data_IF_869214676571
#
_entry.id   IF_869214676571
#
_cell.length_a   1.000
_cell.length_b   1.000
_cell.length_c   1.000
_cell.angle_alpha   90.00
_cell.angle_beta   90.00
_cell.angle_gamma   90.00
#
_symmetry.space_group_name_H-M   'P 1'
#
loop_
_entity.id
_entity.type
_entity.pdbx_description
1 polymer ?
#
# COMPACT_ATOMS: atom_id res chain seq x y z
N UNK A 1 19.03 -4.52 -7.85
CA UNK A 1 17.80 -3.70 -7.45
C UNK A 1 17.02 -3.09 -8.19
N UNK A 2 15.53 -3.11 -8.20
CA UNK A 2 15.10 -2.15 -8.99
C UNK A 2 15.06 -0.89 -8.60
N UNK A 3 14.74 0.26 -9.13
CA UNK A 3 14.60 1.73 -8.68
C UNK A 3 13.89 1.95 -8.04
N UNK A 4 13.63 2.52 -6.74
CA UNK A 4 12.67 2.38 -5.98
C UNK A 4 11.34 2.88 -7.02
N UNK A 5 11.48 4.00 -7.89
CA UNK A 5 10.03 4.70 -8.25
C UNK A 5 9.29 3.25 -8.56
N UNK A 6 10.37 2.23 -9.41
CA UNK A 6 9.56 0.66 -10.43
C UNK A 6 9.07 0.18 -9.48
N UNK A 7 9.51 0.18 -8.33
CA UNK A 7 8.89 -0.61 -7.14
C UNK A 7 7.64 -0.49 -6.45
N UNK A 8 7.63 1.18 -6.31
CA UNK A 8 6.03 2.04 -6.01
C UNK A 8 4.78 1.35 -6.88
N UNK A 9 5.60 2.22 -8.53
CA UNK A 9 4.76 2.03 -9.92
C UNK A 9 4.27 0.45 -9.64
N UNK A 10 4.56 -0.62 -9.55
CA UNK A 10 4.21 -1.46 -9.62
C UNK A 10 3.49 -2.57 -8.54
N UNK A 11 3.60 -1.47 -7.83
CA UNK A 11 2.68 -1.51 -6.22
C UNK A 11 1.61 -1.03 -6.55
N UNK A 12 1.33 0.58 -7.18
CA UNK A 12 0.06 0.82 -7.35
C UNK A 12 -0.50 0.20 -8.57
N UNK A 13 -0.08 -0.12 -9.55
CA UNK A 13 -0.35 -1.12 -10.37
C UNK A 13 -0.91 -2.59 -10.16
N UNK A 14 -0.76 -3.17 -8.83
CA UNK A 14 -0.94 -4.31 -8.68
C UNK A 14 -2.54 -3.71 -7.55
N UNK A 15 -2.58 -2.82 -6.71
CA UNK A 15 -3.38 -2.50 -6.00
C UNK A 15 -4.64 -2.06 -7.35
N UNK A 16 -3.96 -1.22 -8.34
CA UNK A 16 -5.62 -1.19 -9.22
C UNK A 16 -5.91 -2.42 -10.01
N UNK A 17 -5.55 -3.30 -10.11
CA UNK A 17 -5.47 -4.84 -10.69
C UNK A 17 -6.25 -5.66 -9.66
N UNK A 18 -6.02 -5.32 -8.26
CA UNK A 18 -6.79 -5.81 -7.50
C UNK A 18 -8.19 -5.21 -7.29
N UNK A 19 -7.87 -4.03 -6.98
CA UNK A 19 -9.40 -3.47 -7.09
C UNK A 19 -10.29 -3.59 -8.38
N UNK A 20 -10.01 -3.54 -9.64
CA UNK A 20 -10.83 -4.00 -10.84
C UNK A 20 -11.41 -5.31 -10.42
N UNK A 21 -11.39 -6.19 -9.66
CA UNK A 21 -11.92 -7.55 -9.31
C UNK A 21 -10.58 -8.86 -9.63
N UNK A 22 -9.64 -8.83 -9.73
CA UNK A 22 -8.55 -9.46 -9.92
C UNK A 22 -7.71 -10.34 -9.00
N UNK A 23 -8.38 -10.28 -7.47
CA UNK A 23 -7.91 -10.19 -6.41
C UNK A 23 -8.50 -11.77 -5.92
N UNK A 24 -7.52 -12.93 -6.37
CA UNK A 24 -8.36 -14.20 -6.09
C UNK A 24 -8.29 -14.55 -4.60
N UNK A 25 -7.78 -14.30 -3.54
CA UNK A 25 -7.12 -13.94 -2.37
C UNK A 25 -8.18 -13.61 -1.46
N UNK A 26 -9.13 -12.22 -2.02
CA UNK A 26 -10.18 -12.31 -1.12
C UNK A 26 -11.55 -12.76 -1.61
N UNK A 27 -12.11 -13.35 -0.14
CA UNK A 27 -13.70 -13.49 0.07
C UNK A 27 -14.52 -12.89 -0.08
N UNK A 28 -15.79 -12.84 -1.16
CA UNK A 28 -16.80 -11.93 -1.14
C UNK A 28 -16.79 -10.50 0.30
N UNK A 29 -16.66 -10.74 1.28
CA UNK A 29 -16.88 -10.08 2.22
C UNK A 29 -15.62 -9.10 2.42
N UNK A 30 -14.33 -9.82 2.30
CA UNK A 30 -13.11 -9.16 2.91
C UNK A 30 -12.94 -8.03 1.12
N UNK A 31 -13.16 -8.81 0.43
CA UNK A 31 -13.34 -7.65 -1.26
C UNK A 31 -14.10 -6.54 -0.53
N UNK A 32 -15.41 -6.21 -0.07
CA UNK A 32 -16.24 -5.44 0.31
C UNK A 32 -15.85 -4.86 0.99
N UNK A 33 -15.16 -4.81 1.91
CA UNK A 33 -14.24 -4.08 2.48
C UNK A 33 -12.96 -3.50 1.90
N UNK A 34 -12.60 -4.05 1.15
CA UNK A 34 -11.47 -3.53 0.37
C UNK A 34 -11.91 -2.37 -0.37
N UNK A 35 -12.89 -3.05 -0.90
CA UNK A 35 -13.66 -1.61 -2.28
C UNK A 35 -14.34 -0.48 -2.02
N UNK A 36 -14.70 -0.66 -0.27
CA UNK A 36 -15.14 0.53 0.46
C UNK A 36 -13.46 1.45 0.66
N UNK A 37 -12.39 0.74 1.49
CA UNK A 37 -11.25 1.74 1.86
C UNK A 37 -10.64 2.01 0.42
N UNK A 38 -10.85 1.55 -0.81
CA UNK A 38 -10.30 1.93 -1.99
C UNK A 38 -10.67 2.58 -2.38
N UNK A 39 -11.95 3.03 -2.26
CA UNK A 39 -13.10 3.26 -3.13
C UNK A 39 -12.96 4.23 -4.45
N UNK A 40 -12.26 5.46 -3.69
CA UNK A 40 -11.04 6.59 -4.42
C UNK A 40 -10.74 6.68 -5.62
N UNK A 41 -10.07 4.98 -5.67
CA UNK A 41 -9.26 4.36 -6.61
C UNK A 41 -10.31 4.04 -7.82
N UNK A 42 -11.86 3.97 -7.74
CA UNK A 42 -12.83 3.35 -9.35
C UNK A 42 -12.77 4.42 -9.61
N UNK A 43 -12.27 5.83 -9.37
CA UNK A 43 -12.54 7.21 -10.50
C UNK A 43 -10.57 7.16 -11.14
N UNK A 44 -10.85 6.83 -12.59
CA UNK A 44 -9.71 7.47 -13.36
C UNK A 44 -8.73 8.67 -13.22
N UNK A 45 -9.60 9.77 -13.44
CA UNK A 45 -8.72 10.72 -12.64
C UNK A 45 -8.38 11.18 -11.50
N UNK A 46 -8.82 10.39 -10.33
CA UNK A 46 -8.74 10.00 -9.02
C UNK A 46 -7.63 9.41 -9.32
N UNK A 47 -7.08 8.17 -9.58
CA UNK A 47 -6.42 7.07 -9.46
C UNK A 47 -4.80 7.54 -10.32
N UNK A 48 -5.05 8.99 -11.06
CA UNK A 48 -4.04 9.44 -11.28
C UNK A 48 -3.23 10.28 -10.45
N UNK A 49 -3.90 11.33 -10.24
CA UNK A 49 -3.80 12.16 -8.85
C UNK A 49 -3.15 11.67 -7.40
N UNK A 50 -4.34 10.31 -7.47
CA UNK A 50 -3.52 9.47 -5.82
C UNK A 50 -1.93 9.11 -6.25
N UNK A 51 -2.33 8.51 -7.72
CA UNK A 51 -0.46 7.86 -7.82
C UNK A 51 0.32 8.60 -7.35
N UNK A 52 0.21 10.03 -8.11
CA UNK A 52 1.47 11.39 -8.04
C UNK A 52 1.50 11.11 -6.37
N UNK A 53 0.56 11.97 -5.66
CA UNK A 53 0.59 12.35 -4.68
C UNK A 53 1.30 11.09 -3.40
N UNK A 54 0.94 9.97 -3.60
CA UNK A 54 1.68 8.89 -3.12
C UNK A 54 2.83 8.65 -3.55
N UNK A 55 3.12 8.45 -4.59
CA UNK A 55 4.58 8.27 -5.12
C UNK A 55 5.80 9.58 -4.50
N UNK A 56 4.73 10.57 -4.67
CA UNK A 56 5.57 12.33 -3.62
C UNK A 56 5.68 11.58 -2.38
N UNK A 57 4.85 11.75 -1.73
CA UNK A 57 5.06 11.22 0.06
C UNK A 57 5.99 9.70 0.04
N UNK A 58 6.04 9.01 -0.80
CA UNK A 58 6.63 8.06 -0.32
C UNK A 58 8.05 7.95 -0.91
N UNK A 59 8.53 8.94 -1.43
CA UNK A 59 9.97 9.30 -2.36
C UNK A 59 10.96 9.14 -1.47
N UNK A 60 10.93 10.02 -0.67
CA UNK A 60 11.75 10.03 0.66
C UNK A 60 12.23 8.55 1.09
N UNK A 61 11.11 8.14 1.84
CA UNK A 61 11.53 7.19 2.36
C UNK A 61 11.63 5.28 2.06
N UNK A 62 11.18 5.46 0.39
CA UNK A 62 11.37 4.28 -0.16
C UNK A 62 13.07 4.59 -1.02
N UNK A 63 13.51 5.61 -1.20
CA UNK A 63 14.70 5.59 -1.13
C UNK A 63 15.91 5.37 0.03
N UNK A 64 15.75 5.72 0.75
CA UNK A 64 16.05 5.77 2.20
C UNK A 64 16.52 4.30 2.86
N UNK A 65 15.47 3.37 2.80
CA UNK A 65 15.32 2.34 3.10
C UNK A 65 16.29 0.96 2.56
N UNK A 66 16.51 1.11 1.07
CA UNK A 66 17.88 0.32 0.64
C UNK A 66 19.37 0.50 1.18
N UNK A 67 19.26 1.97 2.02
CA UNK A 67 20.61 2.25 2.36
C UNK A 67 20.78 1.62 3.76
N UNK A 68 19.67 1.72 4.42
CA UNK A 68 19.57 1.21 6.45
C UNK A 68 19.92 -0.51 5.75
N UNK A 69 20.43 -0.65 7.24
CA UNK A 69 20.32 -2.14 7.58
C UNK A 69 18.88 -2.86 8.29
N UNK A 70 18.37 -3.71 7.67
CA UNK A 70 17.25 -4.17 8.67
C UNK A 70 16.39 -2.79 9.46
N UNK A 71 15.78 -2.11 8.36
CA UNK A 71 14.96 -0.47 9.09
C UNK A 71 13.62 -1.37 9.67
N UNK A 72 13.50 -0.80 11.06
CA UNK A 72 12.44 -1.13 12.02
C UNK A 72 11.03 0.34 11.86
N UNK A 73 10.44 0.24 11.28
CA UNK A 73 9.19 1.15 11.01
C UNK A 73 7.41 0.65 11.53
N UNK A 74 7.37 1.72 12.28
CA UNK A 74 6.02 1.90 12.87
C UNK A 74 5.43 2.55 11.90
N UNK A 75 4.05 1.95 10.93
CA UNK A 75 3.48 2.39 10.06
C UNK A 75 1.61 3.10 11.18
N UNK A 76 1.86 4.34 11.35
CA UNK A 76 0.57 4.77 12.30
C UNK A 76 -0.60 5.02 11.48
N UNK A 77 -1.91 4.59 11.99
CA UNK A 77 -2.78 4.56 11.05
C UNK A 77 -2.60 3.64 9.66
N UNK A 78 -2.08 2.72 9.61
CA UNK A 78 -1.75 1.82 8.73
C UNK A 78 -3.49 1.42 8.11
N UNK A 79 -4.18 1.48 8.31
CA UNK A 79 -5.58 0.97 7.57
C UNK A 79 -5.42 -0.63 7.19
N UNK A 80 -5.56 -0.89 5.65
CA UNK A 80 -5.37 -2.69 5.65
C UNK A 80 -3.94 -2.25 5.26
N UNK A 81 -3.20 -1.45 5.59
CA UNK A 81 -1.61 -2.12 5.35
C UNK A 81 -0.84 -2.06 4.40
N UNK A 82 -1.67 -1.43 3.54
CA UNK A 82 -0.61 -1.22 1.90
C UNK A 82 0.60 -0.93 1.58
N UNK A 83 0.95 0.56 3.11
CA UNK A 83 2.17 0.98 3.31
C UNK A 83 3.09 0.14 4.09
N UNK A 84 2.44 -1.10 4.80
CA UNK A 84 3.50 -1.42 6.10
C UNK A 84 3.40 -2.71 5.04
N UNK A 85 2.68 -2.98 3.73
CA UNK A 85 3.20 -4.03 2.90
C UNK A 85 4.71 -3.83 1.66
N UNK A 86 4.38 -2.01 1.22
CA UNK A 86 5.13 -1.88 0.47
C UNK A 86 6.70 -1.68 1.34
N UNK A 87 6.56 -1.10 2.55
CA UNK A 87 7.70 -1.33 3.05
C UNK A 87 8.30 -2.70 3.36
N UNK A 88 7.93 -3.20 3.96
CA UNK A 88 8.35 -4.69 3.83
C UNK A 88 9.04 -5.25 2.80
N UNK A 89 8.25 -5.09 1.40
CA UNK A 89 9.14 -5.29 0.56
C UNK A 89 10.32 -5.06 0.51
N UNK A 90 10.55 -3.66 0.94
CA UNK A 90 11.91 -2.72 0.94
C UNK A 90 12.67 -3.32 1.91
N UNK A 91 12.20 -4.21 2.68
CA UNK A 91 13.47 -4.96 3.80
C UNK A 91 13.23 -4.45 4.96
N UNK A 92 12.34 -3.33 5.07
CA UNK A 92 11.73 -3.24 6.71
C UNK A 92 10.83 -4.24 7.37
N UNK A 93 11.19 -4.30 8.83
CA UNK A 93 10.44 -5.05 9.48
C UNK A 93 9.54 -3.69 10.25
N UNK A 94 8.05 -4.06 10.10
CA UNK A 94 7.10 -3.18 10.15
C UNK A 94 6.33 -3.63 11.21
N UNK A 95 5.73 -2.84 12.02
CA UNK A 95 4.72 -2.83 12.79
C UNK A 95 3.37 -1.94 12.45
N UNK A 96 2.25 -2.39 11.87
CA UNK A 96 1.61 -1.75 11.76
C UNK A 96 0.44 -1.37 12.43
N UNK A 97 -0.37 -0.57 12.93
CA UNK A 97 -0.94 -0.09 14.14
C UNK A 97 -2.55 0.69 13.34
N UNK A 98 -3.35 0.97 13.64
CA UNK A 98 -4.58 1.70 13.76
C UNK A 98 -5.99 1.73 14.43
N UNK A 99 -6.68 2.81 14.52
CA UNK A 99 -7.34 2.68 15.68
C UNK A 99 -8.66 1.87 15.17
N UNK A 100 -9.05 1.50 14.63
CA UNK A 100 -10.35 0.88 13.97
C UNK A 100 -9.70 -0.58 13.51
N UNK A 101 -10.33 -1.30 14.53
CA UNK A 101 -10.14 -2.62 14.66
C UNK A 101 -10.24 -3.49 13.29
N UNK A 102 -11.14 -2.97 12.50
CA UNK A 102 -12.21 -3.74 11.65
C UNK A 102 -10.85 -3.74 10.31
N UNK A 103 -9.90 -2.91 10.49
CA UNK A 103 -9.03 -2.61 9.25
C UNK A 103 -7.88 -3.58 9.39
N UNK A 104 -7.54 -4.22 10.55
CA UNK A 104 -6.72 -5.06 11.20
C UNK A 104 -6.94 -6.58 11.19
N UNK A 105 -8.76 -6.77 10.77
CA UNK A 105 -8.57 -8.20 11.26
C UNK A 105 -9.58 -8.82 9.81
N UNK A 106 -9.14 -7.98 8.65
CA UNK A 106 -9.15 -8.84 7.36
C UNK A 106 -8.52 -10.23 7.29
#
# INVERSE_FOLDING_TARGET
MKEPQEIINNFCYALEREYDGKNLFLDSEEYGIFRKYYGSIGNKTRRYVYKSLYQSRLRYITNLLPSLKRPLILDAGCGLGSESLLFSFLGANVVGVDLNEARLKL
#
